data_IF_498532641069
#
_entry.id   IF_498532641069
#
_cell.length_a   1.000
_cell.length_b   1.000
_cell.length_c   1.000
_cell.angle_alpha   90.00
_cell.angle_beta   90.00
_cell.angle_gamma   90.00
#
_symmetry.space_group_name_H-M   'P 1'
#
loop_
_entity.id
_entity.type
_entity.pdbx_description
1 polymer ?
#
# COMPACT_ATOMS: atom_id res chain seq x y z
N UNK A 1 -15.09 -13.02 25.04
CA UNK A 1 -13.89 -11.65 24.48
C UNK A 1 -14.15 -11.51 23.61
N UNK A 2 -14.47 -10.12 23.70
CA UNK A 2 -14.70 -9.41 21.95
C UNK A 2 -13.14 -9.08 21.83
N UNK A 3 -12.74 -10.00 20.42
CA UNK A 3 -11.60 -9.69 20.21
C UNK A 3 -11.24 -8.47 19.33
N UNK A 4 -10.29 -7.54 20.19
CA UNK A 4 -10.05 -6.23 19.14
C UNK A 4 -9.50 -5.84 18.35
N UNK A 5 -10.03 -5.28 17.67
CA UNK A 5 -9.53 -5.05 15.96
C UNK A 5 -7.98 -4.72 16.03
N UNK A 6 -7.60 -4.97 14.98
CA UNK A 6 -6.09 -4.69 14.65
C UNK A 6 -5.94 -2.82 14.88
N UNK A 7 -5.04 -2.56 14.58
CA UNK A 7 -4.10 -1.17 14.40
C UNK A 7 -3.57 -1.30 12.62
N UNK A 8 -4.08 -0.35 11.65
CA UNK A 8 -3.60 -0.12 10.68
C UNK A 8 -3.40 1.11 10.22
N UNK A 9 -2.27 1.06 9.66
CA UNK A 9 -1.95 2.87 9.13
C UNK A 9 -1.01 2.46 7.99
N UNK A 10 -1.36 3.21 6.52
CA UNK A 10 -1.30 3.30 5.44
C UNK A 10 -0.56 4.86 5.54
N UNK A 11 0.90 4.71 4.82
CA UNK A 11 1.65 6.21 4.78
C UNK A 11 2.21 6.10 3.48
N UNK A 12 2.25 7.74 3.25
CA UNK A 12 3.06 8.01 1.67
C UNK A 12 3.95 8.26 1.85
N UNK A 13 5.37 7.71 1.45
CA UNK A 13 6.79 8.10 1.44
C UNK A 13 6.82 8.92 0.46
N UNK A 14 7.47 10.09 0.29
CA UNK A 14 8.02 10.96 -1.14
C UNK A 14 9.24 11.30 -0.66
N UNK A 15 10.53 10.97 -1.49
CA UNK A 15 11.43 11.13 -1.52
C UNK A 15 12.01 11.56 -3.41
N UNK A 16 12.88 12.05 -2.84
CA UNK A 16 13.71 11.97 -4.41
C UNK A 16 14.57 11.36 -4.92
N UNK A 17 14.48 10.93 -6.49
CA UNK A 17 14.96 10.12 -7.07
C UNK A 17 16.38 11.02 -7.66
N UNK A 18 17.58 10.11 -8.00
CA UNK A 18 18.51 10.64 -8.56
C UNK A 18 19.15 9.13 -9.58
N UNK A 19 18.80 9.29 -10.88
CA UNK A 19 19.51 8.34 -12.06
C UNK A 19 20.48 8.75 -12.59
N UNK A 20 20.68 9.81 -13.23
CA UNK A 20 22.10 10.64 -13.56
C UNK A 20 22.16 12.19 -13.39
N UNK A 21 23.08 12.59 -13.22
CA UNK A 21 23.21 13.95 -12.66
C UNK A 21 22.57 15.08 -12.85
N UNK A 22 21.81 15.10 -14.13
CA UNK A 22 20.91 16.11 -14.56
C UNK A 22 19.17 15.34 -15.20
N UNK A 23 18.96 14.18 -14.00
CA UNK A 23 17.72 13.44 -14.02
C UNK A 23 17.46 12.85 -12.51
N UNK A 24 16.24 14.27 -12.50
CA UNK A 24 15.88 14.04 -10.62
C UNK A 24 14.62 14.38 -11.34
N UNK A 25 13.33 13.59 -10.19
CA UNK A 25 12.57 13.40 -10.02
C UNK A 25 11.74 13.07 -8.97
N UNK A 26 11.04 13.58 -8.06
CA UNK A 26 9.71 12.91 -6.94
C UNK A 26 9.02 11.82 -7.22
N UNK A 27 9.41 10.59 -6.18
CA UNK A 27 8.81 9.69 -6.30
C UNK A 27 7.48 9.26 -4.82
N UNK A 28 6.76 8.53 -4.82
CA UNK A 28 6.15 7.76 -3.68
C UNK A 28 5.64 6.65 -3.64
N UNK A 29 6.25 6.23 -2.50
CA UNK A 29 6.19 4.78 -2.37
C UNK A 29 4.96 4.96 -1.00
N UNK A 30 4.08 3.44 -1.23
CA UNK A 30 2.89 3.17 -0.14
C UNK A 30 3.71 2.45 1.26
N UNK A 31 3.05 2.62 2.37
CA UNK A 31 3.75 1.91 3.43
C UNK A 31 2.55 1.02 4.00
N UNK A 32 2.71 0.22 4.80
CA UNK A 32 1.79 -0.20 5.59
C UNK A 32 1.84 -1.24 6.48
N UNK A 33 1.61 -0.71 8.22
CA UNK A 33 1.73 -0.84 9.47
C UNK A 33 0.91 -1.54 9.91
N UNK A 34 0.99 -2.84 10.10
CA UNK A 34 -0.15 -3.49 10.96
C UNK A 34 0.83 -3.71 12.54
N UNK A 35 -0.74 -2.98 13.43
CA UNK A 35 0.30 -3.11 14.73
C UNK A 35 1.45 -2.91 15.23
N UNK A 36 1.94 -1.60 14.35
CA UNK A 36 3.48 -0.97 14.08
C UNK A 36 4.09 -2.13 13.26
N UNK A 37 4.24 -2.74 12.88
CA UNK A 37 5.13 -3.78 12.23
C UNK A 37 4.36 -3.79 10.72
N UNK A 38 5.47 -4.04 9.87
CA UNK A 38 5.63 -4.09 8.25
C UNK A 38 5.17 -5.74 8.36
N UNK A 39 4.21 -5.63 7.53
CA UNK A 39 3.65 -7.52 7.70
C UNK A 39 4.12 -7.99 6.12
N UNK A 40 5.13 -7.40 5.81
CA UNK A 40 6.00 -7.83 4.48
C UNK A 40 7.57 -7.65 4.69
N UNK A 41 8.25 -7.98 3.66
CA UNK A 41 9.93 -8.14 3.31
C UNK A 41 10.10 -6.38 3.57
N UNK A 42 11.77 -6.31 4.15
CA UNK A 42 12.07 -4.85 3.92
C UNK A 42 12.59 -4.72 2.43
N UNK A 43 11.88 -3.43 1.23
CA UNK A 43 12.17 -3.59 0.18
C UNK A 43 11.38 -4.46 -0.35
N UNK A 44 10.05 -4.52 -0.17
CA UNK A 44 8.71 -5.13 -0.71
C UNK A 44 8.09 -4.01 -0.97
N UNK A 45 7.21 -3.85 -2.17
CA UNK A 45 6.56 -2.79 -2.61
C UNK A 45 4.82 -3.26 -2.66
N UNK A 46 4.39 -2.08 -2.37
CA UNK A 46 2.44 -2.03 -2.68
C UNK A 46 2.23 -1.62 -4.21
N UNK A 47 1.18 -2.84 -4.14
CA UNK A 47 0.46 -2.22 -5.32
C UNK A 47 -0.28 -1.56 -4.90
N UNK A 48 -0.49 -0.24 -4.98
CA UNK A 48 -1.53 0.48 -5.00
C UNK A 48 -3.16 0.43 -5.31
N UNK A 49 -2.88 -0.08 -6.62
CA UNK A 49 -4.25 -0.48 -7.50
C UNK A 49 -4.53 -1.47 -6.89
N UNK A 50 -4.02 -2.86 -6.35
CA UNK A 50 -4.82 -3.84 -5.98
C UNK A 50 -5.02 -3.95 -4.71
N UNK A 51 -4.33 -2.65 -4.29
CA UNK A 51 -4.65 -2.49 -2.58
C UNK A 51 -6.33 -2.08 -2.52
N UNK A 52 -6.45 -1.18 -3.67
CA UNK A 52 -8.19 -0.36 -3.12
C UNK A 52 -8.47 -1.16 -4.40
N UNK A 53 -9.06 -2.37 -4.85
CA UNK A 53 -9.39 -3.10 -5.75
C UNK A 53 -9.60 -4.26 -3.89
N UNK A 54 -9.06 -4.32 -3.41
CA UNK A 54 -9.31 -4.99 -2.37
C UNK A 54 -10.04 -4.76 -0.99
N UNK A 55 -10.10 -3.45 -1.01
CA UNK A 55 -11.26 -2.83 -0.29
C UNK A 55 -12.61 -2.87 -0.93
N UNK A 56 -12.88 -3.30 -1.98
CA UNK A 56 -14.23 -2.93 -2.77
C UNK A 56 -14.84 -4.63 -2.39
N UNK A 57 -14.09 -5.36 -2.66
CA UNK A 57 -14.64 -6.78 -3.24
C UNK A 57 -13.98 -7.93 -2.09
N UNK A 58 -14.76 -9.06 -1.97
CA UNK A 58 -13.87 -9.95 -1.43
C UNK A 58 -12.90 -10.65 -2.36
N UNK A 59 -11.85 -11.20 -2.09
CA UNK A 59 -11.20 -12.34 -2.97
C UNK A 59 -9.76 -12.06 -2.30
N UNK A 60 -8.87 -12.83 -3.05
CA UNK A 60 -6.96 -13.24 -3.33
C UNK A 60 -6.46 -11.79 -3.63
N UNK A 61 -6.17 -11.18 -2.79
CA UNK A 61 -4.89 -10.24 -3.65
C UNK A 61 -3.62 -10.04 -3.61
N UNK A 62 -2.52 -9.91 -4.35
CA UNK A 62 -1.49 -10.14 -3.96
C UNK A 62 -0.79 -8.56 -3.57
N UNK A 63 -1.31 -8.15 -2.55
CA UNK A 63 -0.98 -6.75 -2.31
C UNK A 63 0.47 -6.09 -2.12
N UNK A 64 1.19 -7.38 -1.56
CA UNK A 64 2.34 -6.69 -1.73
C UNK A 64 3.07 -7.29 -2.60
N UNK A 65 4.63 -7.17 -3.43
CA UNK A 65 5.48 -7.74 -3.96
C UNK A 65 6.61 -7.86 -3.79
N UNK A 66 7.67 -8.30 -4.61
CA UNK A 66 9.01 -8.13 -4.53
C UNK A 66 9.08 -6.60 -5.44
N UNK A 67 10.38 -5.82 -5.27
CA UNK A 67 10.60 -4.64 -6.13
C UNK A 67 10.74 -4.80 -7.71
N UNK A 68 10.81 -6.21 -8.10
CA UNK A 68 10.96 -6.00 -9.36
C UNK A 68 9.54 -6.66 -9.74
N UNK A 69 8.16 -6.28 -9.15
CA UNK A 69 6.53 -7.04 -9.65
C UNK A 69 6.46 -8.32 -9.26
N UNK A 70 6.64 -9.27 -9.07
CA UNK A 70 6.60 -10.59 -9.17
C UNK A 70 6.59 -11.13 -7.38
N UNK A 71 5.37 -11.24 -7.13
CA UNK A 71 5.24 -11.38 -5.74
C UNK A 71 6.11 -12.63 -4.91
N UNK A 72 6.06 -13.93 -6.07
CA UNK A 72 6.34 -15.12 -5.37
C UNK A 72 8.12 -14.87 -5.31
N UNK A 73 9.23 -13.77 -5.87
CA UNK A 73 10.26 -13.10 -5.68
C UNK A 73 10.67 -13.29 -4.25
N UNK A 74 9.34 -12.54 -3.38
CA UNK A 74 9.59 -12.55 -2.29
C UNK A 74 8.95 -13.34 -1.09
N UNK A 75 8.34 -14.10 -1.58
CA UNK A 75 7.92 -15.01 -1.07
C UNK A 75 6.35 -15.33 -0.88
N UNK A 76 5.66 -14.42 -1.88
CA UNK A 76 4.64 -14.08 -2.25
C UNK A 76 3.63 -15.31 -2.96
N UNK A 77 3.68 -16.48 -2.15
CA UNK A 77 2.99 -17.76 -3.25
C UNK A 77 1.59 -17.79 -3.00
N UNK A 78 1.03 -17.21 -2.23
CA UNK A 78 -0.66 -17.21 -1.70
C UNK A 78 -0.97 -15.15 -2.00
N UNK A 79 -2.01 -15.14 -2.46
CA UNK A 79 -2.63 -13.79 -2.23
C UNK A 79 -3.02 -13.51 -0.92
N UNK A 80 -3.27 -12.28 -0.49
CA UNK A 80 -4.04 -12.05 0.62
C UNK A 80 -5.80 -12.30 0.62
N UNK A 81 -6.07 -12.83 1.33
CA UNK A 81 -7.72 -13.44 1.08
C UNK A 81 -8.26 -12.13 1.72
N UNK A 82 -8.91 -11.21 1.46
CA UNK A 82 -9.99 -10.18 1.99
C UNK A 82 -11.34 -10.83 1.78
N UNK A 83 -11.64 -10.37 3.03
CA UNK A 83 -13.24 -11.12 3.17
C UNK A 83 -13.80 -9.34 4.41
N UNK A 84 -15.11 -9.09 3.76
CA UNK A 84 -15.36 -7.71 4.40
C UNK A 84 -16.76 -8.21 5.02
N UNK A 85 -17.06 -7.44 6.12
CA UNK A 85 -18.36 -6.78 6.78
C UNK A 85 -18.62 -5.75 6.67
N UNK A 86 -20.34 -5.74 7.31
CA UNK A 86 -20.17 -4.31 7.26
C UNK A 86 -19.56 -3.30 7.99
N UNK A 87 -19.18 -2.91 9.04
CA UNK A 87 -17.74 -2.61 9.53
C UNK A 87 -16.66 -2.86 9.22
N UNK A 88 -15.81 -4.04 8.92
CA UNK A 88 -14.93 -4.93 9.17
C UNK A 88 -14.17 -5.33 8.04
N UNK A 89 -13.00 -5.33 8.13
CA UNK A 89 -12.55 -6.36 6.01
C UNK A 89 -11.50 -7.14 7.52
N UNK A 90 -11.40 -8.34 7.00
CA UNK A 90 -10.35 -9.40 7.30
C UNK A 90 -9.92 -9.91 6.53
N UNK A 91 -7.84 -9.43 6.58
CA UNK A 91 -6.94 -10.02 5.65
C UNK A 91 -6.58 -11.05 6.22
N UNK A 92 -6.24 -12.32 5.71
CA UNK A 92 -6.21 -13.74 5.70
C UNK A 92 -4.65 -13.37 4.85
N UNK A 93 -3.67 -14.24 5.81
CA UNK A 93 -2.38 -14.10 5.35
C UNK A 93 -1.69 -15.86 4.87
N UNK A 94 -2.11 -16.43 4.37
CA UNK A 94 -2.11 -18.24 4.40
C UNK A 94 -0.31 -18.39 4.07
N UNK A 95 0.15 -17.66 3.55
CA UNK A 95 1.99 -18.12 3.71
C UNK A 95 2.57 -17.81 5.16
N UNK A 96 2.35 -17.03 6.13
CA UNK A 96 2.50 -16.81 7.46
C UNK A 96 1.63 -16.98 8.46
N UNK A 97 0.37 -17.68 7.92
CA UNK A 97 -0.90 -17.79 8.93
C UNK A 97 -1.35 -16.86 9.82
N UNK A 98 -1.13 -15.45 9.37
CA UNK A 98 -1.81 -14.49 10.00
C UNK A 98 -3.02 -13.93 9.49
N UNK A 99 -4.17 -13.51 10.39
CA UNK A 99 -5.20 -12.99 10.43
C UNK A 99 -5.75 -11.84 11.22
N UNK A 100 -5.82 -11.05 10.20
CA UNK A 100 -5.54 -9.02 11.16
C UNK A 100 -7.21 -8.67 10.64
N UNK A 101 -7.85 -8.32 11.74
CA UNK A 101 -9.39 -7.94 11.33
C UNK A 101 -9.09 -6.27 11.46
N UNK A 102 -9.64 -5.45 10.77
CA UNK A 102 -9.60 -4.29 10.45
C UNK A 102 -10.61 -3.04 10.77
N UNK A 103 -11.19 -2.09 11.37
CA UNK A 103 -11.93 -1.01 10.94
C UNK A 103 -12.06 -0.72 9.40
N UNK A 104 -13.00 -0.61 8.83
CA UNK A 104 -13.15 -0.87 7.22
C UNK A 104 -12.82 1.08 7.27
N UNK A 105 -13.53 1.85 7.86
CA UNK A 105 -13.36 2.92 7.28
C UNK A 105 -12.12 3.99 8.05
N UNK A 106 -10.94 3.04 8.82
CA UNK A 106 -9.87 3.82 9.01
C UNK A 106 -8.76 3.35 7.66
N UNK A 107 -9.23 2.90 6.86
CA UNK A 107 -8.16 1.85 5.51
C UNK A 107 -8.77 2.98 4.54
N UNK A 108 -10.30 3.28 4.26
CA UNK A 108 -10.92 3.98 3.60
C UNK A 108 -10.29 5.49 3.44
N UNK A 109 -10.32 5.85 4.86
CA UNK A 109 -9.86 7.54 4.76
C UNK A 109 -8.36 7.58 4.69
N UNK A 110 -7.15 6.52 4.95
CA UNK A 110 -6.31 6.88 4.75
C UNK A 110 -5.48 6.81 3.30
N UNK A 111 -6.33 5.88 2.32
CA UNK A 111 -5.83 5.66 0.99
C UNK A 111 -6.80 7.00 0.67
N UNK A 112 -7.76 7.77 0.96
CA UNK A 112 -8.56 8.96 0.40
C UNK A 112 -7.28 9.74 0.90
N UNK A 113 -6.83 10.10 1.66
CA UNK A 113 -5.70 10.83 2.46
C UNK A 113 -4.34 10.84 1.42
N UNK A 114 -4.39 9.94 1.01
CA UNK A 114 -3.01 9.63 0.27
C UNK A 114 -3.33 10.38 -1.12
N UNK A 115 -4.53 10.01 -1.74
CA UNK A 115 -5.00 10.21 -2.78
C UNK A 115 -4.68 11.57 -3.14
N UNK A 116 -5.54 12.25 -2.20
CA UNK A 116 -5.12 13.48 -2.31
C UNK A 116 -4.03 14.05 -2.21
N UNK A 117 -3.48 13.95 -1.04
CA UNK A 117 -1.89 14.26 -0.76
C UNK A 117 -1.10 13.80 -1.75
N UNK A 118 -1.21 12.79 -2.96
CA UNK A 118 -0.81 12.69 -4.62
C UNK A 118 -0.72 13.69 -5.37
N UNK A 119 -2.07 13.85 -5.34
CA UNK A 119 -2.41 15.09 -5.99
C UNK A 119 -2.20 16.72 -5.81
N UNK A 120 -1.73 17.05 -4.47
CA UNK A 120 -1.09 18.32 -4.18
C UNK A 120 0.09 18.07 -4.71
N UNK A 121 0.81 17.33 -4.30
CA UNK A 121 2.40 16.97 -4.66
C UNK A 121 2.60 16.89 -6.29
N UNK A 122 1.95 16.41 -7.05
CA UNK A 122 1.72 16.49 -8.49
C UNK A 122 1.55 17.85 -8.75
N UNK A 123 0.76 18.85 -8.44
CA UNK A 123 0.95 19.90 -8.73
C UNK A 123 2.07 21.18 -8.20
N UNK A 124 2.51 20.44 -6.60
CA UNK A 124 3.26 21.47 -6.19
C UNK A 124 4.78 21.27 -6.95
N UNK A 125 4.90 20.00 -7.51
CA UNK A 125 5.99 19.94 -8.35
C UNK A 125 6.14 20.23 -9.69
N UNK A 126 4.91 20.01 -10.33
CA UNK A 126 4.92 21.06 -11.65
C UNK A 126 5.36 21.98 -11.76
N UNK A 127 5.24 22.46 -10.59
CA UNK A 127 4.79 24.55 -10.77
C UNK A 127 6.26 24.33 -10.30
N UNK A 128 7.24 23.75 -9.96
CA UNK A 128 8.91 23.58 -9.63
C UNK A 128 9.61 23.27 -10.99
N UNK A 129 8.78 22.55 -12.20
CA UNK A 129 9.38 22.24 -12.93
C UNK A 129 10.06 20.99 -12.77
N UNK A 130 9.75 20.01 -11.73
CA UNK A 130 9.76 19.03 -11.13
C UNK A 130 8.84 17.74 -11.64
N UNK A 131 9.62 16.73 -11.87
CA UNK A 131 8.33 15.75 -12.18
C UNK A 131 8.20 14.97 -10.79
N UNK A 132 6.94 14.45 -10.83
CA UNK A 132 6.15 13.83 -9.91
C UNK A 132 5.52 12.48 -10.27
N UNK A 133 6.22 11.40 -10.58
CA UNK A 133 5.58 10.47 -11.00
C UNK A 133 4.37 9.70 -10.45
N UNK A 134 3.90 9.95 -9.19
CA UNK A 134 2.91 9.28 -7.81
C UNK A 134 3.32 8.07 -7.18
N UNK A 135 2.46 7.45 -6.62
CA UNK A 135 2.64 6.53 -5.87
C UNK A 135 2.28 5.05 -6.37
N UNK A 136 3.25 4.11 -5.90
CA UNK A 136 2.89 2.39 -6.61
C UNK A 136 3.67 2.05 -7.65
N UNK A 137 3.61 0.81 -7.96
CA UNK A 137 4.32 0.07 -8.86
C UNK A 137 3.09 -0.01 -10.39
N UNK A 138 4.03 0.38 -11.76
CA UNK A 138 2.92 0.74 -12.68
C UNK A 138 3.19 2.31 -12.69
N UNK A 139 3.88 2.96 -12.57
CA UNK A 139 3.96 4.29 -12.76
C UNK A 139 4.66 4.96 -14.04
#
# INVERSE_FOLDING_TARGET
MEKTLDTINIELKVYAVLSEPDNIWMQGDIEIFINGEKPYNEGDIIDSYILQESLIKNGSYFIFSCSCGIPQCSGWLKGINVTHTTNTITWEDLNHNKIWNFEKSKIEQDLKNINEEVKIFKQYFAGKKIEYVGCGYNL
#
